data_IF_264659064772
#
_entry.id   IF_264659064772
#
_cell.length_a   1.000
_cell.length_b   1.000
_cell.length_c   1.000
_cell.angle_alpha   90.00
_cell.angle_beta   90.00
_cell.angle_gamma   90.00
#
_symmetry.space_group_name_H-M   'P 1'
#
loop_
_entity.id
_entity.type
_entity.pdbx_description
1 polymer ?
#
# COMPACT_ATOMS: atom_id res chain seq x y z
N UNK A 1 -19.73 1.87 6.86
CA UNK A 1 -19.43 1.85 5.85
C UNK A 1 -18.72 0.51 5.54
N UNK A 2 -18.66 0.14 4.17
CA UNK A 2 -17.53 -1.12 3.84
C UNK A 2 -16.45 -0.37 3.63
N UNK A 3 -15.54 -1.32 4.61
CA UNK A 3 -14.12 -1.58 4.60
C UNK A 3 -13.48 -1.22 3.02
N UNK A 4 -12.23 -0.44 2.84
CA UNK A 4 -11.80 -0.33 1.31
C UNK A 4 -11.72 -2.02 0.73
N UNK A 5 -10.71 -2.99 1.55
CA UNK A 5 -11.36 -4.09 0.54
C UNK A 5 -12.03 -5.04 0.69
N UNK A 6 -13.22 -4.57 1.36
CA UNK A 6 -14.65 -5.47 1.01
C UNK A 6 -15.27 -4.37 -0.40
N UNK A 7 -15.22 -3.42 -0.56
CA UNK A 7 -15.17 -2.99 -2.05
C UNK A 7 -14.54 -3.67 -3.21
N UNK A 8 -13.22 -4.13 -2.95
CA UNK A 8 -12.62 -4.66 -4.16
C UNK A 8 -13.22 -6.31 -4.03
N UNK A 9 -13.45 -6.82 -2.90
CA UNK A 9 -14.38 -8.50 -2.81
C UNK A 9 -15.43 -8.27 -3.22
N UNK A 10 -16.39 -7.29 -3.35
CA UNK A 10 -17.20 -7.19 -4.15
C UNK A 10 -17.46 -6.45 -5.48
N UNK A 11 -16.44 -5.69 -6.13
CA UNK A 11 -15.90 -5.70 -7.71
C UNK A 11 -15.55 -6.97 -8.40
N UNK A 12 -15.38 -8.04 -7.26
CA UNK A 12 -14.88 -9.54 -7.82
C UNK A 12 -16.26 -9.88 -7.95
N UNK A 13 -16.89 -9.91 -7.22
CA UNK A 13 -18.40 -10.51 -6.89
C UNK A 13 -18.99 -10.32 -8.53
N UNK A 14 -19.24 -9.08 -8.49
CA UNK A 14 -19.81 -8.41 -9.82
C UNK A 14 -19.61 -8.71 -10.60
N UNK A 15 -18.23 -8.66 -11.14
CA UNK A 15 -17.33 -9.15 -12.29
C UNK A 15 -17.53 -10.72 -12.43
N UNK A 16 -18.18 -11.77 -11.33
CA UNK A 16 -18.10 -13.00 -11.43
C UNK A 16 -16.31 -13.34 -11.64
N UNK A 17 -15.49 -12.74 -11.11
CA UNK A 17 -14.43 -13.21 -10.61
C UNK A 17 -14.15 -13.98 -9.55
N UNK A 18 -12.72 -14.57 -9.60
CA UNK A 18 -12.52 -15.43 -8.13
C UNK A 18 -12.17 -14.53 -7.08
N UNK A 19 -12.71 -15.04 -6.36
CA UNK A 19 -12.40 -13.78 -4.41
C UNK A 19 -10.91 -13.88 -4.09
N UNK A 20 -11.03 -12.78 -3.55
CA UNK A 20 -9.40 -12.54 -3.03
C UNK A 20 -9.28 -13.62 -1.71
N UNK A 21 -7.85 -14.58 -2.31
CA UNK A 21 -7.61 -14.81 -1.49
C UNK A 21 -7.09 -15.07 0.15
N UNK A 22 -7.93 -14.58 1.00
CA UNK A 22 -7.60 -13.72 2.72
C UNK A 22 -6.17 -14.15 2.79
N UNK A 23 -5.99 -15.31 2.99
CA UNK A 23 -4.72 -16.21 3.44
C UNK A 23 -3.72 -15.62 2.71
N UNK A 24 -3.62 -14.87 1.85
CA UNK A 24 -2.31 -14.72 0.80
C UNK A 24 -1.63 -13.18 1.35
N UNK A 25 -0.50 -13.38 0.31
CA UNK A 25 0.48 -11.94 0.81
C UNK A 25 -0.29 -11.23 0.27
N UNK A 26 -0.56 -10.91 -0.43
CA UNK A 26 -2.03 -10.01 -1.65
C UNK A 26 -2.58 -9.30 -0.28
N UNK A 27 -3.66 -9.72 -0.13
CA UNK A 27 -4.74 -9.49 1.19
C UNK A 27 -3.81 -8.88 2.47
N UNK A 28 -3.00 -9.68 2.76
CA UNK A 28 -2.08 -9.37 4.23
C UNK A 28 -1.33 -7.93 3.94
N UNK A 29 -0.44 -7.98 2.96
CA UNK A 29 0.12 -6.70 3.40
C UNK A 29 -1.25 -5.57 2.80
N UNK A 30 -1.96 -5.65 2.06
CA UNK A 30 -3.05 -4.24 1.71
C UNK A 30 -4.11 -4.36 3.09
N UNK A 31 -4.21 -5.50 3.83
CA UNK A 31 -5.01 -5.09 5.22
C UNK A 31 -4.06 -4.55 5.96
N UNK A 32 -2.56 -4.85 6.26
CA UNK A 32 -1.39 -4.61 7.08
C UNK A 32 -1.81 -2.71 6.92
N UNK A 33 -1.25 -2.21 5.30
CA UNK A 33 -1.34 -0.62 5.08
C UNK A 33 -2.77 0.12 5.64
N UNK A 34 -3.72 -0.56 5.25
CA UNK A 34 -4.51 0.26 6.09
C UNK A 34 -4.81 0.16 7.18
N UNK A 35 -4.48 -0.54 8.00
CA UNK A 35 -4.11 -0.63 9.47
C UNK A 35 -2.85 0.73 9.72
N UNK A 36 -1.88 0.57 9.40
CA UNK A 36 -0.85 1.79 9.19
C UNK A 36 -1.30 3.21 8.63
N UNK A 37 -2.32 2.82 7.62
CA UNK A 37 -2.87 4.40 7.74
C UNK A 37 -3.85 5.12 8.30
N UNK A 38 -4.48 3.95 9.29
CA UNK A 38 -5.12 4.44 10.23
C UNK A 38 -4.92 4.65 11.61
N UNK A 39 -3.65 3.81 11.29
CA UNK A 39 -2.72 4.29 12.98
C UNK A 39 -2.06 5.49 13.03
N UNK A 40 -1.59 6.08 11.68
CA UNK A 40 -0.80 7.40 11.50
C UNK A 40 -1.97 8.72 11.38
N UNK A 41 -3.43 8.38 10.92
CA UNK A 41 -4.28 9.17 10.72
C UNK A 41 -4.86 8.95 12.45
N UNK A 42 -5.37 8.14 12.80
CA UNK A 42 -6.25 8.47 14.13
C UNK A 42 -5.01 8.32 15.37
N UNK A 43 -3.77 8.38 15.59
CA UNK A 43 -2.93 8.46 16.72
C UNK A 43 -3.21 9.41 17.65
N UNK A 44 -3.79 8.34 18.50
CA UNK A 44 -3.97 8.87 19.91
C UNK A 44 -3.29 8.26 21.11
N UNK A 45 -2.27 9.03 21.80
CA UNK A 45 -1.58 8.40 22.55
C UNK A 45 -1.78 7.99 23.74
N UNK A 46 -3.62 8.49 24.33
CA UNK A 46 -3.94 7.97 25.86
C UNK A 46 -5.21 6.90 26.44
N UNK A 47 -5.02 6.50 24.83
CA UNK A 47 -5.77 5.15 24.83
C UNK A 47 -5.09 3.74 24.85
N UNK A 48 -5.65 3.17 25.77
CA UNK A 48 -4.79 1.40 26.07
C UNK A 48 -5.75 0.75 25.21
N UNK A 49 -6.00 0.58 25.25
CA UNK A 49 -6.79 -0.30 23.97
C UNK A 49 -6.39 -0.62 22.76
N UNK A 50 -5.89 0.78 22.97
CA UNK A 50 -4.99 0.87 21.36
C UNK A 50 -3.32 0.57 21.43
N UNK A 51 -3.00 0.20 22.36
CA UNK A 51 -1.72 -0.01 22.74
C UNK A 51 -1.81 -1.69 22.05
N UNK A 52 -2.40 -2.19 22.52
CA UNK A 52 -2.31 -4.26 21.76
C UNK A 52 -2.44 -4.07 20.01
N UNK A 53 -3.48 -3.12 19.95
CA UNK A 53 -3.64 -3.32 18.36
C UNK A 53 -2.14 -2.89 18.01
N UNK A 54 -1.93 -1.24 18.16
CA UNK A 54 -0.36 -0.67 17.93
C UNK A 54 0.58 -2.09 17.97
N UNK A 55 0.79 -2.83 18.97
CA UNK A 55 1.57 -3.70 19.22
C UNK A 55 1.54 -4.57 18.41
N UNK A 56 -0.29 -5.29 17.47
CA UNK A 56 -0.12 -6.13 16.64
C UNK A 56 0.78 -5.48 15.09
N UNK A 57 0.35 -4.14 15.21
CA UNK A 57 0.20 -3.67 14.14
C UNK A 57 2.03 -3.64 13.74
N UNK A 58 2.87 -3.15 14.80
CA UNK A 58 4.58 -3.09 14.77
C UNK A 58 4.72 -4.72 14.54
N UNK A 59 4.60 -5.60 15.11
CA UNK A 59 4.82 -7.34 14.68
C UNK A 59 4.74 -7.12 13.25
N UNK A 60 3.81 -6.98 12.53
CA UNK A 60 3.21 -6.99 11.51
C UNK A 60 3.81 -6.76 10.80
N UNK A 61 4.38 -5.47 10.76
CA UNK A 61 4.89 -4.30 9.75
C UNK A 61 6.66 -4.91 9.56
N UNK A 62 7.12 -5.17 11.32
CA UNK A 62 8.75 -5.85 11.12
C UNK A 62 8.67 -7.19 10.26
N UNK A 63 8.02 -8.16 10.39
CA UNK A 63 7.78 -9.19 9.29
C UNK A 63 7.85 -9.36 7.89
N UNK A 64 7.34 -7.67 7.49
CA UNK A 64 8.15 -7.41 6.26
C UNK A 64 9.04 -7.21 5.78
N UNK A 65 9.70 -6.82 6.70
CA UNK A 65 11.48 -6.67 6.26
C UNK A 65 11.96 -5.59 5.33
N UNK A 66 11.10 -4.22 5.38
CA UNK A 66 11.75 -2.91 5.11
C UNK A 66 12.59 -2.29 5.60
N UNK A 67 13.28 -1.93 5.08
CA UNK A 67 14.44 -1.04 5.91
C UNK A 67 13.54 0.24 6.61
N UNK A 68 14.69 0.41 7.78
CA UNK A 68 14.30 1.01 9.02
C UNK A 68 14.38 3.10 8.07
N UNK A 69 14.24 3.67 8.79
CA UNK A 69 14.51 5.25 8.76
C UNK A 69 15.88 5.51 8.89
N UNK A 70 16.51 5.46 7.89
CA UNK A 70 18.06 5.73 7.74
C UNK A 70 17.83 7.27 8.11
N UNK A 71 17.39 8.45 8.51
CA UNK A 71 17.23 9.29 9.12
C UNK A 71 17.34 9.04 10.37
N UNK A 72 17.07 8.06 11.22
CA UNK A 72 17.20 7.58 12.93
C UNK A 72 17.80 6.90 12.87
N UNK A 73 18.53 6.52 12.10
CA UNK A 73 19.81 5.63 12.81
C UNK A 73 20.48 6.03 14.01
N UNK A 74 21.00 5.28 14.72
CA UNK A 74 21.68 5.68 15.92
C UNK A 74 20.99 6.44 16.54
N UNK A 75 19.67 7.12 16.31
CA UNK A 75 18.67 7.52 17.29
C UNK A 75 18.15 6.49 18.75
N UNK A 76 18.27 7.41 20.10
CA UNK A 76 17.78 6.48 20.79
C UNK A 76 16.10 6.80 20.77
N UNK A 77 15.47 6.71 19.85
CA UNK A 77 13.75 6.98 19.40
C UNK A 77 13.78 5.24 19.63
N UNK A 78 12.20 5.06 19.92
CA UNK A 78 11.97 4.05 19.73
C UNK A 78 11.55 3.52 18.15
N UNK A 79 11.48 2.42 18.16
CA UNK A 79 11.15 1.89 16.74
C UNK A 79 9.80 2.92 15.49
N UNK A 80 8.78 2.69 16.57
CA UNK A 80 7.44 2.95 15.77
C UNK A 80 7.39 4.85 16.88
N UNK A 81 7.04 5.40 16.13
CA UNK A 81 6.93 5.76 14.67
C UNK A 81 7.87 5.94 13.75
N UNK A 82 8.76 6.33 14.48
CA UNK A 82 10.61 7.12 14.00
C UNK A 82 11.17 6.44 13.21
N UNK A 83 11.63 5.18 13.26
CA UNK A 83 12.51 4.41 12.90
C UNK A 83 12.08 3.32 11.72
N UNK A 84 10.13 3.53 11.92
CA UNK A 84 9.55 2.28 10.94
C UNK A 84 9.29 2.93 9.84
N UNK A 85 8.78 4.29 10.34
CA UNK A 85 8.29 5.43 8.70
C UNK A 85 9.49 5.59 8.24
N UNK A 86 9.90 5.26 6.73
CA UNK A 86 10.76 5.58 6.25
C UNK A 86 10.88 5.61 5.14
N UNK A 87 11.53 5.47 3.83
CA UNK A 87 11.72 5.57 2.55
C UNK A 87 11.01 3.97 2.10
N UNK A 88 11.29 2.64 3.30
CA UNK A 88 11.62 1.62 3.28
C UNK A 88 9.84 0.76 3.12
N UNK A 89 9.58 1.74 4.19
CA UNK A 89 7.82 1.65 4.83
C UNK A 89 6.84 2.33 3.67
N UNK A 90 7.33 3.42 2.88
CA UNK A 90 6.78 4.00 2.00
C UNK A 90 6.65 3.08 0.59
N UNK A 91 7.71 2.66 0.30
CA UNK A 91 7.53 1.59 -0.95
C UNK A 91 7.08 0.56 -0.67
N UNK A 92 7.60 -0.20 0.22
CA UNK A 92 6.27 -1.24 0.53
C UNK A 92 5.19 -1.29 1.10
N UNK A 93 4.48 -0.11 0.87
CA UNK A 93 3.39 0.30 1.09
C UNK A 93 2.95 0.55 -0.34
N UNK A 94 3.20 1.23 -0.57
CA UNK A 94 2.94 1.38 -2.38
C UNK A 94 3.06 0.29 -2.95
N UNK A 95 3.79 -0.67 -3.08
CA UNK A 95 3.89 -1.57 -3.80
C UNK A 95 2.91 -3.28 -3.72
N UNK A 96 2.34 -2.83 -1.92
CA UNK A 96 1.27 -3.37 -1.63
C UNK A 96 0.23 -3.00 -2.08
N UNK A 97 -0.39 -2.17 -2.11
CA UNK A 97 -1.44 -1.63 -2.70
C UNK A 97 -1.61 -1.70 -4.06
N UNK A 98 -0.21 -1.39 -4.55
CA UNK A 98 -0.49 -1.43 -6.15
C UNK A 98 -0.51 -3.30 -6.35
N UNK A 99 0.15 -4.01 -5.69
CA UNK A 99 -0.47 -5.28 -6.12
C UNK A 99 -2.14 -5.94 -6.30
N UNK A 100 -2.49 -5.26 -4.78
CA UNK A 100 -3.91 -5.84 -4.80
C UNK A 100 -4.95 -4.95 -5.94
N UNK A 101 -4.32 -3.63 -6.14
CA UNK A 101 -5.20 -3.17 -7.45
C UNK A 101 -4.68 -3.75 -8.71
N UNK A 102 -3.22 -4.56 -9.34
CA UNK A 102 -3.23 -5.27 -10.28
C UNK A 102 -3.79 -6.53 -10.00
N UNK A 103 -4.12 -6.95 -9.22
CA UNK A 103 -4.71 -8.57 -8.92
C UNK A 103 -6.09 -8.44 -9.10
N UNK A 104 -6.60 -7.63 -8.55
CA UNK A 104 -8.28 -7.40 -8.76
C UNK A 104 -8.60 -6.61 -10.30
N UNK A 105 -7.70 -5.72 -11.21
CA UNK A 105 -7.62 -5.44 -12.25
C UNK A 105 -7.72 -7.00 -13.30
N UNK A 106 -6.53 -7.42 -13.08
CA UNK A 106 -6.30 -8.42 -13.87
C UNK A 106 -7.50 -9.94 -13.64
N UNK A 107 -7.48 -9.94 -12.86
CA UNK A 107 -9.37 -10.71 -12.71
C UNK A 107 -10.63 -10.31 -13.40
N UNK A 108 -10.58 -8.70 -13.24
CA UNK A 108 -11.63 -8.28 -13.81
C UNK A 108 -11.72 -7.76 -15.22
N UNK A 109 -10.30 -8.34 -15.74
CA UNK A 109 -9.82 -8.10 -17.19
C UNK A 109 -10.05 -6.91 -17.18
N UNK A 110 -9.48 -5.38 -17.03
CA UNK A 110 -9.32 -4.35 -17.66
C UNK A 110 -7.55 -3.85 -16.58
N UNK A 111 -7.00 -2.88 -17.81
CA UNK A 111 -5.87 -2.27 -17.68
C UNK A 111 -6.11 -0.60 -17.12
N UNK A 112 -4.98 -0.78 -15.41
CA UNK A 112 -5.72 0.34 -14.36
C UNK A 112 -5.10 1.36 -15.17
N UNK A 113 -5.79 2.59 -15.39
CA UNK A 113 -4.45 4.07 -15.92
C UNK A 113 -3.17 4.28 -15.49
N UNK A 114 -2.97 3.88 -14.28
CA UNK A 114 -1.18 4.17 -13.92
C UNK A 114 0.04 3.26 -14.83
N UNK A 115 -0.55 1.86 -15.31
CA UNK A 115 -0.36 0.95 -16.26
C UNK A 115 -0.50 1.39 -17.47
N UNK A 116 -0.84 1.90 -17.88
CA UNK A 116 -0.93 3.10 -19.16
C UNK A 116 0.02 4.26 -19.06
N UNK A 117 0.38 4.64 -18.07
CA UNK A 117 1.23 5.89 -17.74
C UNK A 117 2.54 5.39 -17.90
N UNK A 118 2.79 4.23 -17.24
CA UNK A 118 4.47 3.93 -17.06
C UNK A 118 4.25 3.33 -18.16
N UNK A 119 3.57 2.77 -19.32
CA UNK A 119 4.34 2.43 -20.39
C UNK A 119 4.22 3.38 -21.47
N UNK A 120 3.21 4.81 -21.44
CA UNK A 120 3.48 5.46 -22.33
C UNK A 120 4.10 6.94 -22.04
N UNK A 121 5.07 6.80 -20.54
CA UNK A 121 5.66 8.25 -20.24
C UNK A 121 5.10 9.73 -20.41
N UNK A 122 4.29 9.86 -19.41
CA UNK A 122 3.63 11.23 -19.33
C UNK A 122 4.54 12.32 -20.35
N UNK A 123 5.96 12.43 -20.11
CA UNK A 123 7.07 12.92 -20.71
C UNK A 123 7.40 12.75 -22.30
N UNK A 124 6.96 11.64 -22.93
CA UNK A 124 7.29 11.14 -24.08
C UNK A 124 6.75 11.92 -25.35
N UNK A 125 5.63 12.50 -25.07
CA UNK A 125 5.17 13.27 -26.50
C UNK A 125 4.73 14.47 -26.67
N UNK A 126 5.51 15.53 -25.63
CA UNK A 126 5.92 16.52 -25.57
C UNK A 126 7.27 16.96 -26.88
N UNK A 127 7.96 15.89 -27.74
CA UNK A 127 8.71 16.33 -27.91
C UNK A 127 8.09 16.73 -29.54
N UNK A 128 7.70 17.41 -29.98
CA UNK A 128 6.65 17.46 -31.43
C UNK A 128 7.81 17.31 -32.78
N UNK A 129 7.29 16.45 -33.72
CA UNK A 129 7.62 16.62 -34.66
C UNK A 129 8.00 17.93 -35.22
N UNK A 130 9.36 18.48 -35.30
CA UNK A 130 9.79 19.60 -36.05
C UNK A 130 9.58 19.23 -37.46
N UNK A 131 8.91 19.97 -38.21
CA UNK A 131 8.58 19.92 -39.64
C UNK A 131 10.34 20.17 -40.19
N UNK A 132 10.58 19.97 -41.29
CA UNK A 132 11.54 20.62 -41.70
C UNK A 132 10.72 21.55 -43.09
N UNK A 133 11.34 22.73 -42.53
CA UNK A 133 11.26 23.75 -43.53
C UNK A 133 12.00 23.38 -44.94
#
# INVERSE_FOLDING_TARGET
MLETIEKYERLLVFADAPPLDRGGQVYGNARLVLRLRNAIIHFRPEDRSAEDELDKLQKGLRERGFADNALMEGSGNPWWPDKALGYGAAEWAHLSVQALSDHVSDAIGIVPIYRKVEAGGWFGQARGEGEPV
#
